data_IF_795678668973
#
_entry.id   IF_795678668973
#
_cell.length_a   1.000
_cell.length_b   1.000
_cell.length_c   1.000
_cell.angle_alpha   90.00
_cell.angle_beta   90.00
_cell.angle_gamma   90.00
#
_symmetry.space_group_name_H-M   'P 1'
#
loop_
_entity.id
_entity.type
_entity.pdbx_description
1 polymer ?
#
# COMPACT_ATOMS: atom_id res chain seq x y z
N UNK A 1 -24.57 -5.73 10.37
CA UNK A 1 -23.34 -6.77 10.90
C UNK A 1 -22.13 -6.20 10.89
N UNK A 2 -21.55 -6.24 12.19
CA UNK A 2 -20.27 -6.20 12.65
C UNK A 2 -19.26 -6.53 12.23
N UNK A 3 -18.07 -5.92 11.56
CA UNK A 3 -16.71 -6.01 11.09
C UNK A 3 -16.16 -6.57 11.96
N UNK A 4 -15.53 -8.33 11.18
CA UNK A 4 -14.74 -8.89 12.40
C UNK A 4 -13.13 -7.65 12.44
N UNK A 5 -13.20 -6.73 12.79
CA UNK A 5 -11.88 -6.29 12.51
C UNK A 5 -11.47 -5.31 13.87
N UNK A 6 -10.14 -5.62 14.33
CA UNK A 6 -9.05 -5.06 15.61
C UNK A 6 -9.31 -3.47 15.42
N UNK A 7 -8.80 -3.03 14.39
CA UNK A 7 -8.29 -1.78 14.40
C UNK A 7 -9.69 -0.62 13.74
N UNK A 8 -10.52 -0.95 13.42
CA UNK A 8 -11.83 -0.23 13.31
C UNK A 8 -12.90 -0.67 13.73
N UNK A 9 -13.96 -0.01 14.21
CA UNK A 9 -15.27 -0.46 14.91
C UNK A 9 -16.50 0.21 13.84
N UNK A 10 -16.39 -1.20 13.01
CA UNK A 10 -17.16 -0.53 11.51
C UNK A 10 -18.51 -1.85 12.11
N UNK A 11 -20.09 -1.25 11.58
CA UNK A 11 -20.89 -1.54 11.40
C UNK A 11 -21.53 -1.49 9.77
N UNK A 12 -21.84 -3.06 9.05
CA UNK A 12 -22.24 -2.75 7.57
C UNK A 12 -23.77 -2.94 7.61
N UNK A 13 -24.44 -2.87 6.71
CA UNK A 13 -25.49 -4.24 6.05
C UNK A 13 -25.00 -5.13 5.03
N UNK A 14 -25.30 -6.37 5.13
CA UNK A 14 -25.26 -7.76 4.25
C UNK A 14 -25.72 -7.43 2.67
N UNK A 15 -25.00 -7.08 1.54
CA UNK A 15 -25.41 -6.88 0.49
C UNK A 15 -25.92 -5.53 0.17
N UNK A 16 -25.43 -4.51 0.76
CA UNK A 16 -25.40 -2.95 0.46
C UNK A 16 -24.11 -2.74 0.40
N UNK A 17 -23.41 -2.06 -0.64
CA UNK A 17 -22.54 -1.14 -0.88
C UNK A 17 -21.66 -0.44 0.46
N UNK A 18 -19.93 -0.79 1.05
CA UNK A 18 -19.89 0.40 1.42
C UNK A 18 -18.83 1.52 1.10
N UNK A 19 -19.16 2.39 0.99
CA UNK A 19 -18.57 3.58 0.19
C UNK A 19 -18.45 4.60 1.43
N UNK A 20 -17.09 4.71 1.55
CA UNK A 20 -16.86 5.49 2.82
C UNK A 20 -15.77 6.52 2.41
N UNK A 21 -15.56 7.76 3.02
CA UNK A 21 -14.41 8.57 2.97
C UNK A 21 -13.67 8.89 4.46
N UNK A 22 -12.14 8.69 4.62
CA UNK A 22 -12.03 9.02 5.84
C UNK A 22 -12.48 10.02 6.84
N UNK A 23 -12.55 12.00 5.92
CA UNK A 23 -12.91 12.61 6.65
C UNK A 23 -14.70 12.60 6.88
N UNK A 24 -15.10 11.83 6.72
CA UNK A 24 -16.93 11.58 6.80
C UNK A 24 -17.27 10.53 7.80
N UNK A 25 -16.67 9.24 7.87
CA UNK A 25 -16.49 7.72 8.77
C UNK A 25 -15.37 8.24 9.49
N UNK A 26 -14.26 8.84 10.25
CA UNK A 26 -12.88 8.94 11.12
C UNK A 26 -12.29 8.12 10.30
N UNK A 27 -12.43 7.57 9.48
CA UNK A 27 -11.24 6.54 9.47
C UNK A 27 -10.10 6.80 8.70
N UNK A 28 -9.48 6.33 9.12
CA UNK A 28 -7.56 6.93 8.32
C UNK A 28 -7.25 6.34 6.97
N UNK A 29 -8.13 5.62 6.21
CA UNK A 29 -7.91 5.11 5.20
C UNK A 29 -9.69 5.25 4.21
N UNK A 30 -9.47 4.90 2.83
CA UNK A 30 -10.29 5.14 1.99
C UNK A 30 -10.98 3.13 2.39
N UNK A 31 -12.55 3.13 2.48
CA UNK A 31 -13.06 1.90 2.80
C UNK A 31 -14.34 1.93 1.48
N UNK A 32 -14.15 0.63 0.92
CA UNK A 32 -14.77 1.18 -0.33
C UNK A 32 -15.31 -0.79 -0.57
N UNK A 33 -16.05 -1.19 -0.48
CA UNK A 33 -16.67 -2.20 -0.68
C UNK A 33 -17.90 -2.73 -1.28
N UNK A 34 -17.87 -3.39 -2.29
CA UNK A 34 -19.22 -3.48 -3.31
C UNK A 34 -19.71 -4.61 -2.52
N UNK A 35 -21.07 -4.96 -3.15
CA UNK A 35 -22.62 -5.15 -2.38
C UNK A 35 -22.31 -6.76 -2.38
N UNK A 36 -21.64 -7.67 -3.40
CA UNK A 36 -21.40 -8.70 -3.58
C UNK A 36 -20.44 -9.64 -2.23
N UNK A 37 -19.69 -8.49 -2.28
CA UNK A 37 -18.68 -9.25 -1.07
C UNK A 37 -19.24 -8.80 0.70
N UNK A 38 -20.12 -7.72 0.67
CA UNK A 38 -20.57 -7.39 2.12
C UNK A 38 -21.89 -8.42 2.13
N UNK A 39 -22.26 -9.25 0.68
CA UNK A 39 -23.43 -10.21 0.91
C UNK A 39 -22.84 -11.19 1.55
N UNK A 40 -21.88 -11.96 1.61
CA UNK A 40 -20.19 -12.81 1.60
C UNK A 40 -19.86 -12.15 3.33
N UNK A 41 -20.22 -13.20 4.55
CA UNK A 41 -19.57 -13.19 5.57
C UNK A 41 -18.48 -13.49 5.85
N UNK A 42 -17.68 -14.74 5.09
CA UNK A 42 -16.58 -15.19 4.86
C UNK A 42 -15.74 -13.97 4.51
N UNK A 43 -15.67 -13.92 3.21
CA UNK A 43 -15.18 -12.99 2.39
C UNK A 43 -15.19 -11.43 3.80
N UNK A 44 -16.04 -10.99 4.09
CA UNK A 44 -16.10 -9.60 4.93
C UNK A 44 -14.77 -10.36 6.32
N UNK A 45 -15.00 -11.07 6.59
CA UNK A 45 -13.95 -11.65 7.60
C UNK A 45 -12.87 -11.41 7.01
N UNK A 46 -12.25 -11.89 6.06
CA UNK A 46 -10.70 -12.00 5.24
C UNK A 46 -10.56 -10.09 4.95
N UNK A 47 -11.59 -9.14 4.66
CA UNK A 47 -11.45 -7.66 4.81
C UNK A 47 -11.53 -7.34 6.15
N UNK A 48 -11.58 -7.72 6.96
CA UNK A 48 -11.24 -7.16 8.37
C UNK A 48 -9.84 -8.01 8.93
N UNK A 49 -9.19 -9.53 8.49
CA UNK A 49 -8.54 -9.32 8.72
C UNK A 49 -6.85 -8.83 8.26
N UNK A 50 -7.82 -8.35 6.56
CA UNK A 50 -6.06 -7.72 5.93
C UNK A 50 -6.07 -6.62 6.38
N UNK A 51 -6.91 -6.11 6.51
CA UNK A 51 -6.69 -4.44 7.45
C UNK A 51 -6.35 -4.73 9.07
N UNK A 52 -6.30 -5.75 10.04
CA UNK A 52 -5.90 -5.70 10.76
C UNK A 52 -4.47 -6.22 10.80
N UNK A 53 -3.47 -7.06 9.57
CA UNK A 53 -2.96 -7.12 9.23
C UNK A 53 -1.79 -6.38 8.40
N UNK A 54 -2.43 -5.28 8.25
CA UNK A 54 -1.85 -4.23 7.26
C UNK A 54 -0.02 -4.04 7.79
N UNK A 55 0.80 -3.94 8.92
CA UNK A 55 1.70 -3.99 8.89
C UNK A 55 2.57 -5.39 8.19
N UNK A 56 1.92 -6.12 8.64
CA UNK A 56 2.29 -7.51 7.99
C UNK A 56 2.42 -7.74 6.31
N UNK A 57 1.27 -7.06 5.91
CA UNK A 57 1.54 -6.69 4.32
C UNK A 57 2.03 -5.56 4.15
N UNK A 58 2.45 -4.90 4.58
CA UNK A 58 3.69 -3.90 4.31
C UNK A 58 4.95 -4.44 4.40
N UNK A 59 5.63 -5.53 5.23
CA UNK A 59 6.97 -6.26 5.15
C UNK A 59 6.92 -6.95 4.28
N UNK A 60 5.66 -7.63 4.17
CA UNK A 60 5.26 -8.67 2.08
C UNK A 60 5.81 -7.65 1.03
N UNK A 61 4.90 -6.48 0.87
CA UNK A 61 5.25 -5.44 0.05
C UNK A 61 6.77 -4.75 -0.09
N UNK A 62 7.68 -4.73 0.99
CA UNK A 62 9.11 -4.55 0.73
C UNK A 62 9.54 -5.94 0.26
N UNK A 63 9.35 -6.81 0.47
CA UNK A 63 9.83 -8.00 -0.03
C UNK A 63 9.35 -7.92 -1.41
N UNK A 64 8.11 -8.19 -2.06
CA UNK A 64 8.38 -7.91 -2.68
C UNK A 64 9.10 -6.98 -4.17
N UNK A 65 9.06 -5.63 -3.40
CA UNK A 65 10.10 -4.65 -4.01
C UNK A 65 11.35 -4.73 -3.93
N UNK A 66 12.13 -5.82 -2.64
CA UNK A 66 13.67 -6.04 -2.87
C UNK A 66 13.76 -7.40 -4.44
N UNK A 67 12.49 -8.76 -4.31
CA UNK A 67 12.94 -9.25 -4.90
C UNK A 67 12.15 -8.32 -6.75
N UNK A 68 11.80 -7.65 -6.52
CA UNK A 68 11.80 -6.57 -8.05
C UNK A 68 13.24 -6.47 -8.76
N UNK A 69 13.43 -5.49 -7.31
CA UNK A 69 15.21 -4.60 -7.44
C UNK A 69 15.98 -5.77 -7.75
N UNK A 70 15.99 -6.92 -7.72
CA UNK A 70 16.74 -8.11 -7.56
C UNK A 70 16.78 -8.94 -9.08
N UNK A 71 15.72 -8.90 -9.63
CA UNK A 71 15.55 -9.70 -10.59
C UNK A 71 15.31 -8.56 -11.81
N UNK A 72 16.14 -8.62 -13.17
CA UNK A 72 16.16 -7.16 -13.80
C UNK A 72 14.45 -7.85 -15.03
N UNK A 73 14.03 -9.47 -15.33
CA UNK A 73 13.28 -9.71 -15.60
C UNK A 73 12.06 -9.50 -15.21
N UNK A 74 11.91 -9.16 -14.06
CA UNK A 74 10.48 -8.43 -13.27
C UNK A 74 9.91 -7.42 -14.01
N UNK A 75 8.54 -7.79 -14.17
CA UNK A 75 7.76 -6.70 -15.07
C UNK A 75 7.56 -5.04 -13.53
N UNK A 76 8.13 -5.77 -12.64
CA UNK A 76 8.07 -4.62 -11.77
C UNK A 76 9.77 -4.16 -11.86
N UNK A 77 10.45 -4.42 -12.21
CA UNK A 77 12.03 -3.82 -11.79
C UNK A 77 12.14 -2.52 -12.58
N UNK A 78 11.39 -1.98 -13.77
CA UNK A 78 11.49 -0.65 -14.04
C UNK A 78 11.09 0.14 -13.08
N UNK A 79 9.80 0.17 -12.86
CA UNK A 79 9.10 1.07 -12.10
C UNK A 79 9.69 1.31 -10.56
N UNK A 80 10.27 -0.15 -9.75
CA UNK A 80 11.02 0.31 -8.50
C UNK A 80 12.41 0.96 -8.53
N UNK A 81 12.77 0.69 -9.62
CA UNK A 81 14.45 1.34 -9.81
C UNK A 81 14.26 2.29 -10.21
N UNK A 82 13.08 3.10 -10.72
CA UNK A 82 13.07 4.80 -11.55
C UNK A 82 12.87 5.12 -10.08
N UNK A 83 11.97 4.45 -9.14
CA UNK A 83 11.74 5.38 -7.69
C UNK A 83 12.75 5.45 -6.81
N UNK A 84 13.48 4.77 -7.02
CA UNK A 84 14.77 4.54 -6.05
C UNK A 84 15.92 5.14 -6.40
N UNK A 85 16.25 5.71 -8.50
CA UNK A 85 16.85 6.36 -8.23
C UNK A 85 16.99 7.86 -8.71
N UNK A 86 15.33 8.47 -8.54
CA UNK A 86 14.26 9.22 -8.12
C UNK A 86 14.86 9.68 -7.23
N UNK A 87 14.89 9.03 -5.68
CA UNK A 87 15.47 9.69 -4.50
C UNK A 87 16.77 9.56 -4.25
N UNK A 88 17.56 8.81 -4.72
CA UNK A 88 19.05 9.21 -4.84
C UNK A 88 19.33 9.95 -5.33
N UNK A 89 19.38 10.22 -6.87
CA UNK A 89 20.08 10.74 -7.75
C UNK A 89 19.04 12.13 -8.10
N UNK A 90 17.93 12.58 -7.85
CA UNK A 90 17.24 13.37 -8.61
C UNK A 90 16.69 14.27 -7.85
N UNK A 91 16.33 14.38 -6.22
CA UNK A 91 16.33 14.86 -5.66
C UNK A 91 17.80 15.87 -5.13
N UNK A 92 16.89 17.14 -4.36
CA UNK A 92 17.90 18.07 -3.55
C UNK A 92 18.59 16.90 -2.44
N UNK A 93 20.13 17.05 -2.20
CA UNK A 93 20.50 16.56 -1.55
C UNK A 93 20.20 16.63 -0.22
N UNK A 94 19.84 17.75 0.32
CA UNK A 94 19.50 17.95 1.72
C UNK A 94 18.13 17.34 1.87
N UNK A 95 17.14 17.27 0.95
CA UNK A 95 16.00 16.42 0.86
C UNK A 95 16.54 15.29 1.34
N UNK A 96 17.44 14.59 0.21
CA UNK A 96 18.00 12.64 0.47
C UNK A 96 18.74 12.84 1.88
N UNK A 97 18.78 13.25 2.13
CA UNK A 97 19.75 13.53 3.88
C UNK A 97 18.62 13.14 4.69
N UNK A 98 17.46 14.05 4.68
CA UNK A 98 16.23 14.21 5.67
C UNK A 98 15.20 13.11 5.14
N UNK A 99 15.23 12.16 4.19
CA UNK A 99 14.79 10.80 3.57
C UNK A 99 15.36 9.62 4.17
N UNK A 100 16.55 9.64 4.02
CA UNK A 100 17.91 8.65 4.81
C UNK A 100 18.33 8.83 5.90
N UNK A 101 17.63 9.34 7.01
CA UNK A 101 18.39 9.37 7.96
C UNK A 101 19.10 8.67 8.66
N UNK A 102 20.61 9.34 9.27
CA UNK A 102 21.86 8.39 9.89
C UNK A 102 22.56 7.79 8.87
N UNK A 103 22.49 7.67 7.43
CA UNK A 103 23.31 7.45 6.39
C UNK A 103 23.72 8.08 5.69
N UNK A 104 24.53 7.95 4.38
CA UNK A 104 24.55 8.46 2.94
C UNK A 104 24.00 8.12 2.04
N UNK A 105 22.98 8.80 1.70
CA UNK A 105 22.16 8.18 0.44
C UNK A 105 22.99 7.61 -0.72
N UNK A 106 24.16 8.38 -1.06
CA UNK A 106 24.83 8.14 -2.30
C UNK A 106 25.65 6.84 -2.28
N UNK A 107 25.65 6.21 -0.82
CA UNK A 107 26.16 4.85 -0.59
C UNK A 107 25.45 3.72 -0.23
N UNK A 108 24.28 4.22 -0.14
CA UNK A 108 23.00 3.22 -0.49
C UNK A 108 22.74 2.49 -1.78
N UNK A 109 22.79 1.30 -1.34
CA UNK A 109 21.97 0.14 -2.44
C UNK A 109 20.11 0.50 -2.58
N UNK A 110 19.90 0.48 -3.95
CA UNK A 110 18.29 0.17 -3.66
C UNK A 110 17.61 -0.46 -2.63
N UNK A 111 18.16 -1.79 -2.58
CA UNK A 111 17.47 -2.81 -1.34
C UNK A 111 18.00 -2.25 -0.13
N UNK A 112 18.90 -1.81 0.26
CA UNK A 112 18.67 -0.54 1.22
C UNK A 112 17.51 0.52 1.66
N UNK A 113 17.48 0.96 0.68
CA UNK A 113 16.85 2.05 0.15
C UNK A 113 15.29 1.28 1.13
N UNK A 114 15.22 0.41 0.23
CA UNK A 114 13.17 0.01 0.91
C UNK A 114 12.92 -0.51 2.28
N UNK A 115 14.17 -0.49 2.81
CA UNK A 115 14.02 -0.53 4.38
C UNK A 115 13.50 0.77 4.98
N UNK A 116 13.84 1.84 4.46
CA UNK A 116 13.46 3.16 4.62
C UNK A 116 11.62 3.76 4.31
N UNK A 117 11.08 3.13 3.37
CA UNK A 117 9.58 3.07 2.79
C UNK A 117 8.74 2.35 4.11
N UNK A 118 7.81 3.43 4.48
CA UNK A 118 6.89 2.87 5.43
C UNK A 118 5.63 3.60 5.06
N UNK A 119 4.76 2.24 6.07
CA UNK A 119 3.15 2.39 5.69
C UNK A 119 2.63 3.73 5.68
N UNK A 120 1.80 4.57 4.72
CA UNK A 120 1.65 5.70 4.73
C UNK A 120 0.09 5.66 4.57
N UNK A 121 -0.69 4.45 3.82
CA UNK A 121 -2.20 4.31 3.67
C UNK A 121 -2.47 2.69 3.40
N UNK A 122 -3.25 2.31 3.71
CA UNK A 122 -3.69 1.00 3.04
C UNK A 122 -5.57 1.13 3.30
N UNK A 123 -6.11 0.97 2.58
CA UNK A 123 -7.56 0.23 2.54
C UNK A 123 -8.12 -0.58 1.58
N UNK A 124 -9.27 -0.64 1.48
CA UNK A 124 -9.93 -1.61 0.04
C UNK A 124 -10.43 -0.56 -0.18
N UNK A 125 -10.28 -1.30 -1.79
CA UNK A 125 -11.27 0.08 -3.18
C UNK A 125 -11.46 -1.11 -4.42
N UNK A 126 -13.26 -0.85 -4.55
CA UNK A 126 -13.40 -1.27 -6.07
C UNK A 126 -12.65 -0.69 -7.02
N UNK A 127 -11.99 -1.01 -8.19
CA UNK A 127 -10.83 -0.93 -9.23
C UNK A 127 -11.83 -0.88 -10.13
N UNK A 128 -12.37 0.18 -10.90
CA UNK A 128 -13.39 0.30 -11.82
C UNK A 128 -12.74 -0.24 -13.49
N UNK A 129 -11.69 -0.26 -13.54
CA UNK A 129 -10.46 -0.35 -15.02
C UNK A 129 -10.52 -2.34 -14.78
N UNK A 130 -10.26 -2.78 -13.73
CA UNK A 130 -9.78 -4.14 -13.45
C UNK A 130 -11.21 -4.84 -12.88
N UNK A 131 -12.61 -4.05 -12.83
CA UNK A 131 -13.70 -4.63 -12.08
C UNK A 131 -13.54 -5.47 -10.85
N UNK A 132 -12.96 -5.30 -10.05
CA UNK A 132 -12.63 -5.85 -8.67
C UNK A 132 -12.27 -5.16 -8.02
N UNK A 133 -12.68 -6.23 -6.35
CA UNK A 133 -12.32 -5.63 -5.08
C UNK A 133 -10.75 -5.81 -4.66
N UNK A 134 -10.17 -4.83 -4.68
CA UNK A 134 -8.70 -4.63 -4.15
C UNK A 134 -8.66 -4.25 -3.00
N UNK A 135 -7.07 -4.24 -2.09
CA UNK A 135 -6.32 -3.90 -1.44
C UNK A 135 -5.72 -2.71 -1.83
N UNK A 136 -5.30 -0.98 -2.00
CA UNK A 136 -4.44 -0.74 -2.21
C UNK A 136 -3.96 0.19 -0.56
N UNK A 137 -1.66 -0.09 -1.18
CA UNK A 137 -0.69 0.18 -0.06
C UNK A 137 -0.29 1.39 -0.89
N UNK A 138 0.05 2.03 0.30
CA UNK A 138 0.71 3.41 -0.40
C UNK A 138 2.13 3.19 0.40
N UNK A 139 3.06 2.69 -0.15
CA UNK A 139 4.52 3.11 1.25
C UNK A 139 5.09 4.89 0.26
N UNK A 140 5.66 5.25 1.36
CA UNK A 140 6.51 6.42 1.55
C UNK A 140 7.28 6.45 2.00
N UNK A 141 8.82 7.20 1.85
CA UNK A 141 9.92 7.64 2.54
C UNK A 141 9.39 8.70 3.58
N UNK A 142 8.94 9.86 3.18
CA UNK A 142 8.47 10.60 3.97
C UNK A 142 7.06 11.71 3.66
N UNK A 143 5.81 11.23 3.76
CA UNK A 143 5.45 11.96 3.38
C UNK A 143 4.72 13.78 3.24
N UNK A 144 5.72 14.44 4.57
CA UNK A 144 6.20 15.66 4.77
C UNK A 144 6.68 16.09 3.67
N UNK A 145 7.77 15.32 3.15
CA UNK A 145 9.00 15.99 2.20
C UNK A 145 8.47 15.69 0.71
N UNK A 146 7.83 14.57 0.83
CA UNK A 146 7.39 13.78 -1.23
C UNK A 146 5.78 13.44 -0.73
N UNK A 147 5.13 13.82 -2.38
CA UNK A 147 4.24 13.06 -2.15
C UNK A 147 4.35 11.59 -3.11
N UNK A 148 5.58 11.27 -3.89
CA UNK A 148 5.74 10.27 -4.13
C UNK A 148 5.51 9.17 -3.66
N UNK A 149 4.57 8.16 -4.10
CA UNK A 149 4.32 6.95 -3.34
C UNK A 149 4.84 5.71 -4.35
N UNK A 150 4.99 4.48 -3.49
CA UNK A 150 5.25 2.91 -3.84
C UNK A 150 3.76 2.71 -3.83
N UNK A 151 2.55 1.88 -4.50
CA UNK A 151 1.70 1.69 -4.47
C UNK A 151 1.46 0.18 -5.26
N UNK A 152 1.20 -0.54 -4.09
CA UNK A 152 0.84 -1.90 -3.81
C UNK A 152 -0.50 -2.23 -3.98
N UNK A 153 -0.89 -3.36 -5.21
CA UNK A 153 -2.05 -4.18 -4.58
C UNK A 153 -2.03 -5.39 -4.38
N UNK A 154 -3.03 -5.83 -3.55
CA UNK A 154 -3.37 -6.83 -3.08
C UNK A 154 -4.92 -7.35 -3.73
N UNK A 155 -4.98 -8.88 -3.55
CA UNK A 155 -6.47 -9.50 -4.04
C UNK A 155 -6.71 -9.79 -2.89
N UNK A 156 -8.03 -10.19 -2.51
CA UNK A 156 -8.47 -10.99 -1.18
C UNK A 156 -7.74 -12.24 -0.83
N UNK A 157 -6.71 -13.01 -1.66
CA UNK A 157 -5.99 -14.01 -1.24
C UNK A 157 -4.63 -13.45 -0.59
N UNK A 158 -4.77 -12.08 -0.06
CA UNK A 158 -3.56 -11.18 0.25
C UNK A 158 -2.18 -11.57 -0.44
N UNK A 159 -2.80 -11.68 -1.62
CA UNK A 159 -1.42 -11.87 -3.05
C UNK A 159 -1.08 -10.38 -3.80
N UNK A 160 -0.10 -10.41 -4.21
CA UNK A 160 0.61 -8.99 -5.01
C UNK A 160 0.12 -9.18 -5.95
N UNK A 161 -0.53 -8.34 -6.67
CA UNK A 161 -0.76 -8.44 -8.19
C UNK A 161 -0.54 -7.16 -9.10
N UNK A 162 0.30 -5.98 -8.10
CA UNK A 162 0.39 -4.94 -9.28
C UNK A 162 1.39 -4.20 -8.66
N UNK A 163 2.65 -3.31 -8.41
CA UNK A 163 3.56 -2.45 -7.95
C UNK A 163 3.05 -1.66 -8.98
N UNK A 164 3.59 -0.29 -8.47
CA UNK A 164 3.40 1.37 -9.27
C UNK A 164 3.88 1.82 -8.64
N UNK A 165 4.10 2.95 -9.06
CA UNK A 165 4.66 4.47 -8.02
C UNK A 165 3.12 5.73 -8.78
N UNK A 166 3.07 6.50 -8.10
CA UNK A 166 2.20 7.40 -8.07
C UNK A 166 2.75 8.59 -7.05
N UNK A 167 2.77 9.73 -7.82
CA UNK A 167 2.64 11.31 -7.23
C UNK A 167 1.21 11.88 -7.25
#
# INVERSE_FOLDING_TARGET
MKLNCKRIDFTYTPGEEIFTFPDESGLPFLFDVEKELTGDPAAMDVVGEMLDEAEKLAEKAKAAIKAALADEDSRYHGVVTFFMEFYRDDVDPDIAAELFPGTDPAKLSFVEMVDFLRLDRFGSLVDYKMDQQVFIMDLSLNPELTDELMVIYFDLNQEIFCITNES
#
